data_IF_361854667845
#
_entry.id   IF_361854667845
#
_cell.length_a   1.000
_cell.length_b   1.000
_cell.length_c   1.000
_cell.angle_alpha   90.00
_cell.angle_beta   90.00
_cell.angle_gamma   90.00
#
_symmetry.space_group_name_H-M   'P 1'
#
loop_
_entity.id
_entity.type
_entity.pdbx_description
1 polymer ?
#
# COMPACT_ATOMS: atom_id res chain seq x y z
N UNK A 1 0.58 17.09 -6.75
CA UNK A 1 1.27 16.50 -7.37
C UNK A 1 1.18 16.02 -8.54
N UNK A 2 1.10 16.67 -9.83
CA UNK A 2 1.05 16.72 -10.93
C UNK A 2 2.66 16.92 -12.11
N UNK A 3 3.69 17.22 -11.69
CA UNK A 3 4.92 17.21 -11.69
C UNK A 3 5.69 16.06 -11.93
N UNK A 4 6.24 16.32 -13.20
CA UNK A 4 7.46 15.40 -13.12
C UNK A 4 7.90 14.64 -12.37
N UNK A 5 8.61 15.71 -11.48
CA UNK A 5 9.31 15.09 -9.92
C UNK A 5 8.39 14.11 -9.15
N UNK A 6 7.41 14.16 -8.99
CA UNK A 6 6.75 13.29 -8.40
C UNK A 6 6.70 11.59 -9.05
N UNK A 7 6.59 11.86 -10.28
CA UNK A 7 6.72 10.75 -11.09
C UNK A 7 8.32 9.84 -11.06
N UNK A 8 9.32 10.54 -10.98
CA UNK A 8 10.66 10.87 -11.75
C UNK A 8 11.24 9.95 -9.62
N UNK A 9 10.67 10.19 -8.98
CA UNK A 9 10.91 10.21 -7.67
C UNK A 9 10.36 8.66 -7.24
N UNK A 10 9.34 8.38 -7.58
CA UNK A 10 8.88 6.89 -7.32
C UNK A 10 8.90 6.42 -8.16
N UNK A 11 8.92 6.38 -9.82
CA UNK A 11 9.89 5.23 -10.26
C UNK A 11 11.33 5.21 -9.90
N UNK A 12 12.18 5.83 -9.28
CA UNK A 12 13.06 5.92 -8.53
C UNK A 12 13.25 4.91 -7.49
N UNK A 13 12.40 5.35 -6.61
CA UNK A 13 12.33 4.38 -5.66
C UNK A 13 11.63 2.64 -5.98
N UNK A 14 10.87 2.91 -6.87
CA UNK A 14 10.58 1.39 -7.58
C UNK A 14 11.57 0.58 -8.60
N UNK A 15 12.44 1.48 -9.30
CA UNK A 15 13.60 0.84 -9.82
C UNK A 15 14.63 0.31 -8.57
N UNK A 16 14.66 0.57 -7.62
CA UNK A 16 15.25 0.20 -6.11
C UNK A 16 14.58 -0.83 -5.94
N UNK A 17 13.17 -1.17 -5.91
CA UNK A 17 12.36 -1.89 -5.32
C UNK A 17 12.77 -3.27 -6.55
N UNK A 18 12.86 -3.14 -7.50
CA UNK A 18 13.03 -4.13 -8.82
C UNK A 18 14.45 -3.95 -8.61
N UNK A 19 15.23 -3.83 -8.24
CA UNK A 19 16.63 -4.25 -7.93
C UNK A 19 16.79 -4.87 -6.72
N UNK A 20 16.32 -4.90 -5.79
CA UNK A 20 16.29 -5.98 -4.55
C UNK A 20 15.33 -6.77 -4.66
N UNK A 21 14.45 -7.22 -5.65
CA UNK A 21 13.89 -8.56 -5.66
C UNK A 21 14.92 -9.36 -6.55
N UNK A 22 15.26 -8.71 -7.84
CA UNK A 22 16.46 -9.33 -8.70
C UNK A 22 17.74 -10.05 -7.72
N UNK A 23 18.02 -8.82 -7.07
CA UNK A 23 19.85 -9.26 -6.97
C UNK A 23 19.54 -9.77 -5.49
N UNK A 24 18.78 -9.48 -4.53
CA UNK A 24 18.82 -9.45 -3.14
C UNK A 24 17.83 -10.95 -2.12
N UNK A 25 16.51 -11.24 -3.14
CA UNK A 25 15.51 -11.83 -2.35
C UNK A 25 15.93 -13.50 -3.17
N UNK A 26 15.77 -14.05 -2.31
CA UNK A 26 16.29 -15.47 -2.40
C UNK A 26 14.96 -16.48 -2.17
N UNK A 27 13.98 -16.29 -3.48
CA UNK A 27 12.84 -16.49 -3.27
C UNK A 27 12.87 -18.26 -3.48
N UNK A 28 12.00 -18.66 -2.30
CA UNK A 28 12.44 -20.43 -2.26
C UNK A 28 11.06 -21.18 -3.14
N UNK A 29 9.86 -20.35 -3.81
CA UNK A 29 8.95 -20.67 -4.22
C UNK A 29 8.25 -21.94 -3.95
N UNK A 30 8.29 -22.09 -1.98
CA UNK A 30 7.66 -23.38 -1.36
C UNK A 30 6.18 -21.71 -1.19
N UNK A 31 5.89 -21.39 -2.40
CA UNK A 31 4.07 -20.42 -1.47
C UNK A 31 4.24 -19.76 -0.43
N UNK A 32 5.60 -19.28 0.21
CA UNK A 32 5.26 -18.56 1.75
C UNK A 32 6.56 -17.40 1.31
N UNK A 33 6.75 -16.84 -0.23
CA UNK A 33 7.63 -15.88 -0.46
C UNK A 33 6.33 -14.49 -0.46
N UNK A 34 6.50 -13.51 0.14
CA UNK A 34 5.84 -12.61 0.23
C UNK A 34 6.02 -10.74 0.02
N UNK A 35 5.26 -10.30 -0.29
CA UNK A 35 5.15 -9.11 -0.43
C UNK A 35 4.28 -8.09 0.12
N UNK A 36 4.49 -6.72 0.90
CA UNK A 36 3.56 -6.07 1.11
C UNK A 36 2.98 -4.66 0.53
N UNK A 37 1.66 -4.37 0.45
CA UNK A 37 1.31 -2.77 -0.30
C UNK A 37 0.72 -2.37 0.87
N UNK A 38 1.00 -1.10 1.14
CA UNK A 38 -0.04 -0.30 1.52
C UNK A 38 -0.99 0.03 0.39
N UNK A 39 -2.13 0.97 0.29
CA UNK A 39 -3.36 1.08 -0.67
C UNK A 39 -3.22 2.28 -1.12
N UNK A 40 -3.37 3.26 -0.21
CA UNK A 40 -3.44 5.13 -0.81
C UNK A 40 -2.05 5.45 -0.61
N UNK A 41 -2.30 5.78 -2.06
CA UNK A 41 -1.16 7.04 -2.38
C UNK A 41 0.05 5.77 -3.04
N UNK A 42 -0.15 4.42 -2.62
CA UNK A 42 0.60 3.31 -2.74
C UNK A 42 0.53 2.95 -4.25
N UNK A 43 -0.94 1.64 -3.88
CA UNK A 43 -1.53 1.42 -5.32
C UNK A 43 -2.84 2.28 -6.08
N UNK A 44 -3.13 3.05 -5.28
CA UNK A 44 -4.51 4.39 -5.64
C UNK A 44 -4.50 5.44 -5.19
N UNK A 45 -4.23 6.15 -5.99
CA UNK A 45 -3.74 7.77 -5.77
C UNK A 45 -5.46 8.33 -5.48
N UNK A 46 -5.07 9.00 -4.28
CA UNK A 46 -6.00 10.44 -3.13
C UNK A 46 -5.82 11.59 -4.24
N UNK A 47 -4.82 11.62 -4.98
CA UNK A 47 -4.44 13.10 -5.45
C UNK A 47 -5.77 13.19 -6.01
N UNK A 48 -6.29 13.11 -6.92
CA UNK A 48 -7.84 13.44 -7.44
C UNK A 48 -8.72 13.98 -6.39
N UNK A 49 -8.90 13.52 -5.12
CA UNK A 49 -9.51 14.37 -3.73
C UNK A 49 -8.81 15.35 -3.15
N UNK A 50 -7.41 15.39 -2.77
CA UNK A 50 -6.60 16.67 -2.57
C UNK A 50 -6.37 17.93 -3.48
N UNK A 51 -6.65 17.05 -4.48
CA UNK A 51 -6.72 18.73 -5.73
C UNK A 51 -7.37 19.66 -5.24
N UNK A 52 -9.06 18.94 -4.61
CA UNK A 52 -10.38 19.45 -4.69
C UNK A 52 -10.35 20.24 -3.40
N UNK A 53 -9.40 19.86 -2.31
CA UNK A 53 -9.07 20.09 -1.18
C UNK A 53 -7.92 20.75 -0.56
N UNK A 54 -7.55 21.33 -1.83
CA UNK A 54 -5.84 22.46 -1.37
C UNK A 54 -4.51 21.63 -1.45
N UNK A 55 -4.47 20.51 -1.66
CA UNK A 55 -3.34 19.44 -1.65
C UNK A 55 -2.84 19.21 -0.69
N UNK A 56 -3.69 19.08 0.66
CA UNK A 56 -3.59 18.79 2.37
C UNK A 56 -3.18 20.75 2.77
N UNK A 57 -3.48 21.19 1.86
CA UNK A 57 -3.55 22.79 3.27
C UNK A 57 -4.69 22.51 3.81
N UNK A 58 -6.26 21.67 3.71
CA UNK A 58 -6.93 22.24 4.43
C UNK A 58 -7.42 20.46 5.18
N UNK A 59 -8.07 20.91 6.57
CA UNK A 59 -7.84 19.90 7.27
C UNK A 59 -9.12 18.48 6.31
N UNK A 60 -8.44 17.49 6.71
CA UNK A 60 -9.52 15.70 6.36
C UNK A 60 -10.83 16.26 6.67
N UNK A 61 -11.51 16.13 5.56
CA UNK A 61 -13.05 15.48 6.56
C UNK A 61 -13.28 14.38 6.03
N UNK A 62 -13.07 13.38 7.03
CA UNK A 62 -13.18 11.46 7.11
C UNK A 62 -14.46 11.55 6.15
N UNK A 63 -15.64 12.13 6.57
CA UNK A 63 -16.59 11.89 5.37
C UNK A 63 -16.84 11.98 4.48
N UNK A 64 -16.12 13.25 3.89
CA UNK A 64 -16.13 13.61 2.61
C UNK A 64 -15.25 12.18 1.97
N UNK A 65 -14.19 12.03 2.74
CA UNK A 65 -13.38 11.05 1.80
C UNK A 65 -13.87 9.94 1.71
N UNK A 66 -14.64 9.48 3.00
CA UNK A 66 -14.57 8.23 2.81
C UNK A 66 -16.32 8.29 1.24
N UNK A 67 -17.06 9.15 1.54
CA UNK A 67 -18.01 8.96 0.22
C UNK A 67 -17.39 9.09 -0.65
N UNK A 68 -16.43 9.83 -1.06
CA UNK A 68 -15.02 9.54 -1.95
C UNK A 68 -14.72 8.52 -2.44
N UNK A 69 -13.96 7.78 -1.41
CA UNK A 69 -13.83 6.33 -1.47
C UNK A 69 -14.54 5.38 -2.08
N UNK A 70 -15.86 5.42 -1.24
CA UNK A 70 -16.98 5.13 -1.88
C UNK A 70 -17.18 4.80 -3.52
N UNK A 71 -16.72 5.87 -4.16
CA UNK A 71 -16.84 6.03 -5.67
C UNK A 71 -16.18 4.76 -6.46
N UNK A 72 -15.18 4.34 -5.96
CA UNK A 72 -14.46 3.31 -6.67
C UNK A 72 -13.44 3.57 -7.92
N UNK A 73 -13.47 4.89 -7.75
CA UNK A 73 -12.88 5.61 -9.07
C UNK A 73 -11.61 6.01 -8.76
N UNK A 74 -10.62 5.85 -7.50
CA UNK A 74 -9.41 6.60 -7.76
C UNK A 74 -8.46 5.95 -8.89
N UNK A 75 -7.39 6.38 -9.36
CA UNK A 75 -7.11 5.50 -10.47
C UNK A 75 -5.25 4.76 -9.99
N UNK A 76 -5.35 3.89 -10.71
CA UNK A 76 -3.80 3.42 -10.29
C UNK A 76 -2.44 4.17 -10.28
N UNK A 77 -1.67 3.75 -9.29
CA UNK A 77 -0.19 4.24 -9.41
C UNK A 77 0.73 3.60 -10.68
N UNK A 78 0.81 3.79 -11.87
CA UNK A 78 1.19 3.08 -12.87
C UNK A 78 2.67 2.28 -12.48
N UNK A 79 3.31 2.90 -11.81
CA UNK A 79 4.72 2.72 -11.66
C UNK A 79 4.81 1.62 -10.37
N UNK A 80 3.36 1.43 -9.15
CA UNK A 80 3.15 0.50 -8.52
C UNK A 80 2.41 -0.94 -9.36
N UNK A 81 1.68 -0.55 -10.12
CA UNK A 81 1.09 -1.61 -10.90
C UNK A 81 1.52 -2.97 -11.79
N UNK A 82 2.72 -1.51 -12.25
CA UNK A 82 3.30 -2.51 -13.17
C UNK A 82 4.47 -3.81 -12.01
N UNK A 83 5.13 -2.82 -11.26
CA UNK A 83 5.94 -3.96 -10.30
C UNK A 83 4.77 -4.93 -9.97
N UNK A 84 3.80 -4.59 -9.31
CA UNK A 84 2.54 -5.89 -8.75
C UNK A 84 2.39 -6.92 -9.69
N UNK A 85 2.39 -6.50 -10.78
CA UNK A 85 2.07 -7.95 -12.03
C UNK A 85 3.30 -8.60 -12.14
N UNK A 86 4.62 -7.69 -12.19
CA UNK A 86 6.31 -8.44 -12.01
C UNK A 86 6.11 -9.41 -10.93
N UNK A 87 5.71 -8.75 -9.93
CA UNK A 87 6.21 -10.12 -8.51
C UNK A 87 5.21 -11.02 -8.38
N UNK A 88 4.03 -10.84 -9.09
CA UNK A 88 2.71 -11.86 -8.81
C UNK A 88 3.38 -13.07 -9.87
N UNK A 89 3.55 -12.71 -11.08
CA UNK A 89 3.97 -13.38 -12.04
C UNK A 89 5.45 -14.21 -11.68
N UNK A 90 6.29 -14.25 -11.05
CA UNK A 90 7.33 -14.55 -10.34
C UNK A 90 6.80 -15.68 -8.92
N UNK A 91 5.12 -15.41 -8.64
CA UNK A 91 4.87 -16.77 -7.69
C UNK A 91 4.59 -15.87 -6.23
N UNK A 92 5.19 -14.61 -6.58
CA UNK A 92 5.36 -13.86 -4.98
C UNK A 92 3.72 -13.48 -4.10
N UNK A 93 3.45 -13.65 -3.12
CA UNK A 93 2.16 -13.55 -2.49
C UNK A 93 2.03 -12.16 -2.19
N UNK A 94 1.12 -11.41 -2.73
CA UNK A 94 0.94 -10.44 -2.72
C UNK A 94 -0.15 -9.74 -1.21
N UNK A 95 0.28 -9.17 -0.10
CA UNK A 95 -0.57 -9.20 0.56
C UNK A 95 -0.55 -7.51 0.85
N UNK A 96 -2.43 -6.67 0.78
CA UNK A 96 -2.45 -5.51 1.12
C UNK A 96 -3.09 -4.97 2.89
N UNK A 97 -2.24 -4.16 3.23
CA UNK A 97 -2.05 -3.60 4.63
C UNK A 97 -2.62 -2.49 4.12
N UNK A 98 -4.03 -1.81 4.91
CA UNK A 98 -4.50 -0.59 4.37
C UNK A 98 -4.96 0.11 5.92
N UNK A 99 -5.19 1.31 6.11
CA UNK A 99 -5.77 1.85 7.31
C UNK A 99 -6.89 2.34 7.15
N UNK A 100 -7.88 2.18 5.81
CA UNK A 100 -8.88 2.09 5.87
C UNK A 100 -9.81 1.32 6.66
N UNK A 101 -11.06 2.31 6.76
CA UNK A 101 -12.05 1.21 7.32
C UNK A 101 -12.19 -0.08 6.17
N UNK A 102 -12.57 -1.09 7.52
CA UNK A 102 -13.66 -2.43 7.13
C UNK A 102 -15.46 -2.26 6.17
N UNK A 103 -15.12 -0.90 7.27
CA UNK A 103 -16.37 -0.46 6.19
C UNK A 103 -16.60 -0.27 4.54
N UNK A 104 -15.32 0.25 4.33
CA UNK A 104 -14.82 0.22 2.80
C UNK A 104 -14.36 -0.74 2.21
N UNK A 105 -14.41 -1.86 2.53
CA UNK A 105 -14.17 -3.18 1.94
C UNK A 105 -14.61 -3.30 0.44
N UNK A 106 -15.96 -3.75 0.44
CA UNK A 106 -16.54 -3.77 -1.26
C UNK A 106 -15.70 -2.73 -1.98
N UNK A 107 -16.05 -1.55 -1.52
CA UNK A 107 -15.74 -0.31 -2.58
C UNK A 107 -14.22 -0.20 -2.63
N UNK A 108 -13.14 -0.90 -1.70
CA UNK A 108 -11.67 -0.93 -1.95
C UNK A 108 -11.63 -1.91 -2.77
N UNK A 109 -12.13 -2.79 -2.42
CA UNK A 109 -12.07 -4.46 -3.94
C UNK A 109 -12.46 -4.03 -5.03
N UNK A 110 -13.66 -3.16 -5.11
CA UNK A 110 -13.92 -2.83 -6.49
C UNK A 110 -12.84 -1.98 -7.15
N UNK A 111 -12.32 -1.11 -6.28
CA UNK A 111 -11.23 -0.33 -6.96
C UNK A 111 -10.11 -0.35 -7.29
N UNK A 112 -9.57 -1.50 -6.95
CA UNK A 112 -8.37 -2.41 -6.87
C UNK A 112 -8.80 -2.86 -8.21
N UNK A 113 -9.91 -3.95 -8.42
CA UNK A 113 -10.09 -4.39 -9.59
C UNK A 113 -10.06 -3.39 -10.72
N UNK A 114 -10.89 -2.28 -10.63
CA UNK A 114 -10.94 -1.42 -11.86
C UNK A 114 -9.61 -0.82 -11.93
N UNK A 115 -9.06 -1.19 -10.94
CA UNK A 115 -7.43 0.05 -11.61
C UNK A 115 -6.31 -1.16 -12.01
N UNK A 116 -6.59 -2.52 -12.62
CA UNK A 116 -6.20 -3.62 -12.66
C UNK A 116 -5.50 -4.21 -12.16
N UNK A 117 -5.46 -3.72 -10.51
CA UNK A 117 -4.87 -5.17 -9.32
C UNK A 117 -5.69 -5.80 -9.38
N UNK A 118 -5.45 -7.07 -9.71
CA UNK A 118 -5.86 -8.68 -9.65
C UNK A 118 -4.90 -9.87 -8.97
N UNK A 119 -5.10 -10.81 -8.39
CA UNK A 119 -4.27 -12.01 -7.64
C UNK A 119 -4.18 -11.56 -6.17
N UNK A 120 -4.60 -10.65 -5.89
CA UNK A 120 -3.67 -10.42 -3.99
C UNK A 120 -3.94 -11.54 -3.32
N UNK A 121 -3.37 -12.12 -2.51
CA UNK A 121 -3.23 -13.10 -1.11
C UNK A 121 -4.13 -12.67 -0.42
N UNK A 122 -4.07 -11.52 0.19
CA UNK A 122 -5.24 -10.74 1.01
C UNK A 122 -5.05 -9.36 1.00
N UNK A 123 -6.10 -9.05 1.70
CA UNK A 123 -6.68 -7.86 1.88
C UNK A 123 -6.85 -7.34 3.44
N UNK A 124 -6.02 -6.73 4.13
CA UNK A 124 -6.26 -6.03 5.64
C UNK A 124 -6.50 -4.55 5.80
N UNK A 125 -8.07 -4.96 6.14
CA UNK A 125 -8.63 -3.27 6.53
C UNK A 125 -9.10 -2.90 8.17
N UNK A 126 -8.66 -2.23 8.61
CA UNK A 126 -9.13 -1.14 10.48
C UNK A 126 -10.83 -1.98 10.45
N UNK A 127 -10.28 -2.92 11.65
CA UNK A 127 -11.94 -3.10 12.13
C UNK A 127 -12.10 -1.88 13.62
N UNK A 128 -13.47 -1.88 13.61
CA UNK A 128 -13.79 -0.94 15.17
C UNK A 128 -13.00 -1.03 16.51
N UNK A 129 -12.49 -2.62 16.72
CA UNK A 129 -11.81 -2.81 17.25
C UNK A 129 -10.00 -1.70 17.40
N UNK A 130 -9.69 -1.68 16.20
CA UNK A 130 -8.70 -1.12 15.73
C UNK A 130 -8.85 0.23 15.42
N UNK A 131 -9.95 0.99 16.05
CA UNK A 131 -9.92 2.78 15.81
C UNK A 131 -9.00 3.22 16.54
N UNK A 132 -8.54 2.94 17.59
CA UNK A 132 -8.06 3.33 19.01
C UNK A 132 -6.78 3.13 18.32
N UNK A 133 -6.46 1.91 17.99
CA UNK A 133 -4.47 1.90 17.66
C UNK A 133 -4.23 3.05 16.55
N UNK A 134 -2.56 3.18 17.09
CA UNK A 134 -1.98 4.09 15.82
C UNK A 134 -1.88 3.09 14.57
N UNK A 135 -1.43 3.80 13.53
CA UNK A 135 -2.09 3.30 12.02
C UNK A 135 -0.72 2.09 12.30
N UNK A 136 0.81 2.24 12.76
CA UNK A 136 2.08 2.13 12.82
C UNK A 136 2.03 0.71 13.67
N UNK A 137 1.32 0.41 14.83
CA UNK A 137 0.82 -0.53 15.43
C UNK A 137 0.14 -1.67 15.24
N UNK A 138 -1.46 -1.04 14.83
CA UNK A 138 -2.44 -2.12 13.45
C UNK A 138 -1.17 -2.66 12.32
N UNK A 139 -0.45 -2.10 11.57
CA UNK A 139 0.31 -2.23 10.36
C UNK A 139 1.29 -3.44 10.67
N UNK A 140 1.74 -3.22 11.83
CA UNK A 140 2.57 -4.28 12.73
C UNK A 140 2.18 -5.08 13.40
N UNK A 141 0.77 -5.26 13.29
CA UNK A 141 -0.05 -6.30 14.46
C UNK A 141 -0.17 -7.27 12.89
N UNK A 142 -0.62 -6.58 11.82
CA UNK A 142 -1.17 -7.56 10.70
C UNK A 142 -0.08 -8.14 10.01
N UNK A 143 1.26 -7.38 9.80
CA UNK A 143 2.58 -8.36 9.44
C UNK A 143 2.57 -9.44 10.61
N UNK A 144 2.52 -8.75 11.64
CA UNK A 144 2.84 -10.19 12.41
C UNK A 144 1.40 -11.29 12.30
N UNK A 145 0.64 -11.17 12.05
CA UNK A 145 -0.32 -12.53 11.99
C UNK A 145 0.42 -13.01 10.58
N UNK A 146 0.80 -12.46 9.49
CA UNK A 146 1.35 -12.99 7.90
C UNK A 146 2.90 -13.69 9.04
N UNK A 147 3.51 -13.47 9.43
CA UNK A 147 4.78 -13.66 9.46
C UNK A 147 4.82 -14.85 10.45
N UNK A 148 3.32 -15.26 11.71
CA UNK A 148 2.90 -16.22 12.54
C UNK A 148 2.84 -17.56 11.75
N UNK A 149 1.71 -17.10 10.32
CA UNK A 149 1.63 -18.02 9.52
C UNK A 149 2.39 -18.37 8.24
N UNK A 150 4.04 -18.26 8.74
CA UNK A 150 5.24 -18.79 7.83
C UNK A 150 5.67 -17.96 6.75
N UNK A 151 4.51 -16.82 6.51
CA UNK A 151 5.23 -16.23 5.16
C UNK A 151 6.68 -15.30 5.48
N UNK A 152 7.50 -15.16 4.45
CA UNK A 152 9.12 -14.52 4.02
C UNK A 152 8.50 -13.15 3.76
N UNK A 153 8.56 -11.88 4.66
CA UNK A 153 8.03 -10.89 4.53
C UNK A 153 9.54 -10.20 3.39
N UNK A 154 9.73 -10.29 2.36
CA UNK A 154 10.79 -9.56 1.63
C UNK A 154 10.97 -8.36 1.08
N UNK A 155 10.04 -7.77 1.10
CA UNK A 155 9.85 -6.33 0.97
C UNK A 155 8.66 -5.53 1.27
N UNK A 156 8.12 -4.30 1.85
CA UNK A 156 7.04 -3.44 1.59
C UNK A 156 7.13 -2.31 1.25
N UNK A 157 6.15 -1.96 0.63
CA UNK A 157 5.80 -0.89 0.04
C UNK A 157 4.91 0.06 0.27
N UNK A 158 5.30 1.41 0.59
CA UNK A 158 4.37 1.93 1.53
C UNK A 158 4.64 3.68 1.32
N UNK A 159 3.44 4.61 1.09
CA UNK A 159 3.89 6.50 1.27
C UNK A 159 3.94 6.49 2.44
N UNK A 160 4.01 5.98 3.78
CA UNK A 160 4.24 6.72 5.10
C UNK A 160 5.00 6.06 5.66
N UNK A 161 5.65 6.25 6.69
CA UNK A 161 6.56 5.53 7.52
C UNK A 161 5.69 4.81 8.63
N UNK A 162 4.40 5.04 8.93
CA UNK A 162 3.54 4.20 9.45
C UNK A 162 3.64 2.74 8.89
N UNK A 163 3.53 2.78 7.50
CA UNK A 163 3.16 1.89 6.84
C UNK A 163 4.17 0.60 6.76
N UNK A 164 5.97 1.06 6.63
CA UNK A 164 7.00 0.65 6.28
C UNK A 164 7.43 -0.11 7.40
N UNK A 165 7.51 1.07 9.25
CA UNK A 165 8.36 0.81 10.02
C UNK A 165 7.35 0.01 11.17
N UNK A 166 8.03 -0.78 11.99
CA UNK A 166 7.75 -1.69 13.24
C UNK A 166 7.66 -3.17 13.16
N UNK A 167 7.95 -3.63 14.05
CA UNK A 167 8.63 -4.97 14.39
C UNK A 167 7.00 -6.04 14.24
N UNK A 168 7.17 -7.16 13.49
CA UNK A 168 8.26 -7.38 12.31
C UNK A 168 8.14 -6.93 11.38
N UNK A 169 9.29 -5.99 11.24
CA UNK A 169 10.27 -5.92 9.87
C UNK A 169 9.89 -7.06 8.41
N UNK A 170 10.79 -6.28 7.22
CA UNK A 170 11.09 -7.17 6.09
C UNK A 170 12.04 -7.24 6.23
N UNK A 171 12.55 -7.60 4.57
CA UNK A 171 13.86 -8.12 3.91
C UNK A 171 14.34 -6.61 3.93
N UNK A 172 13.38 -5.90 3.05
CA UNK A 172 13.39 -4.25 3.05
C UNK A 172 12.27 -3.73 2.95
N UNK A 173 12.44 -2.38 3.01
CA UNK A 173 10.91 -1.11 2.85
C UNK A 173 11.26 -0.19 2.20
N UNK A 174 10.52 0.53 0.97
CA UNK A 174 10.93 1.30 0.02
C UNK A 174 9.70 2.22 0.74
N UNK A 175 9.80 3.62 0.65
CA UNK A 175 9.24 4.59 1.14
C UNK A 175 8.62 5.41 -0.63
N UNK A 176 7.75 5.53 -0.42
CA UNK A 176 7.11 6.14 -1.83
C UNK A 176 6.88 7.61 -1.44
N UNK A 177 6.99 9.08 -1.81
CA UNK A 177 7.01 10.52 -1.64
C UNK A 177 5.34 10.55 -1.43
N UNK A 178 5.02 11.16 -0.29
CA UNK A 178 3.49 11.84 -0.52
C UNK A 178 3.64 12.87 0.40
N UNK A 179 3.05 14.31 -0.22
CA UNK A 179 3.06 15.36 0.79
C UNK A 179 1.92 15.70 0.83
N UNK A 180 0.51 15.26 1.01
CA UNK A 180 -0.39 15.47 1.03
C UNK A 180 -0.76 15.44 2.63
N UNK A 181 -0.12 14.71 3.11
CA UNK A 181 -0.91 14.18 4.61
C UNK A 181 0.43 13.00 5.22
N UNK A 182 0.29 13.21 6.80
CA UNK A 182 1.05 12.72 7.62
C UNK A 182 0.05 11.57 8.16
N UNK A 183 0.56 10.53 9.03
CA UNK A 183 -0.16 9.13 9.04
C UNK A 183 0.95 8.65 10.50
N UNK A 184 0.67 8.28 11.76
CA UNK A 184 1.16 7.77 12.61
C UNK A 184 0.52 6.93 13.28
#
# INVERSE_FOLDING_TARGET
>A
MTSAQYTADSERAMEEVRLHVSSCCALQGDGKDAWIFDVDDTLLSTIPYYKKHGFGGEKLNATSFEAWMKQSKAPALDHALKFFHEIKDKGVKIFLISSRSETLRSATVENLFNAGYHGWSGLTLRGLEDDFMKVQQYKSEARRALTKEGFRIWGIVGDQWSSVEGLPGAGRTFKLPNSMYYLS
#
